data_IF_867527178588
#
_entry.id   IF_867527178588
#
_cell.length_a   1.000
_cell.length_b   1.000
_cell.length_c   1.000
_cell.angle_alpha   90.00
_cell.angle_beta   90.00
_cell.angle_gamma   90.00
#
_symmetry.space_group_name_H-M   'P 1'
#
loop_
_entity.id
_entity.type
_entity.pdbx_description
1 polymer ?
#
# COMPACT_ATOMS: atom_id res chain seq x y z
N UNK A 1 28.27 -23.61 48.11
CA UNK A 1 27.94 -24.06 47.00
C UNK A 1 27.32 -22.79 46.46
N UNK A 2 27.83 -21.99 45.49
CA UNK A 2 27.26 -20.77 44.63
C UNK A 2 26.81 -21.38 43.16
N UNK A 3 25.57 -21.32 43.51
CA UNK A 3 25.24 -21.77 41.79
C UNK A 3 25.09 -20.35 40.71
N UNK A 4 25.87 -20.59 40.12
CA UNK A 4 26.76 -19.11 39.02
C UNK A 4 25.03 -19.53 38.06
N UNK A 5 24.33 -18.87 37.82
CA UNK A 5 22.98 -18.66 37.09
C UNK A 5 23.90 -18.08 35.60
N UNK A 6 23.79 -18.80 34.50
CA UNK A 6 24.47 -18.24 33.53
C UNK A 6 23.16 -17.63 32.57
N UNK A 7 22.88 -16.37 32.73
CA UNK A 7 21.65 -15.20 31.28
C UNK A 7 22.71 -16.07 29.89
N UNK A 8 21.90 -16.59 29.21
CA UNK A 8 22.24 -16.85 28.04
C UNK A 8 21.74 -15.14 26.89
N UNK A 9 22.08 -14.37 26.49
CA UNK A 9 22.12 -13.71 25.50
C UNK A 9 21.58 -14.57 24.61
N UNK A 10 20.26 -14.72 24.13
CA UNK A 10 19.71 -15.04 22.73
C UNK A 10 19.30 -14.00 21.75
N UNK A 11 21.00 -13.26 20.74
CA UNK A 11 20.58 -12.36 19.96
C UNK A 11 19.77 -12.83 18.80
N UNK A 12 18.52 -12.84 18.56
CA UNK A 12 17.79 -13.49 17.23
C UNK A 12 18.12 -12.17 15.87
N UNK A 13 18.93 -12.91 15.41
CA UNK A 13 19.19 -12.54 14.01
C UNK A 13 18.11 -12.99 13.10
N UNK A 14 17.08 -12.08 12.95
CA UNK A 14 16.13 -11.91 11.98
C UNK A 14 16.83 -11.81 10.37
N UNK A 15 17.32 -12.56 9.83
CA UNK A 15 17.18 -12.80 8.33
C UNK A 15 15.95 -12.53 7.60
N UNK A 16 15.70 -11.60 7.73
CA UNK A 16 14.60 -11.09 6.52
C UNK A 16 14.90 -11.00 5.17
N UNK A 17 14.66 -12.60 4.70
CA UNK A 17 14.81 -12.85 3.16
C UNK A 17 13.68 -12.17 2.84
N UNK A 18 13.50 -11.53 2.28
CA UNK A 18 12.40 -10.03 1.37
C UNK A 18 12.32 -11.15 -0.01
N UNK A 19 11.70 -12.09 -0.06
CA UNK A 19 10.70 -12.69 -1.35
C UNK A 19 10.19 -11.83 -1.71
N UNK A 20 10.17 -11.40 -3.31
CA UNK A 20 9.52 -10.91 -3.98
C UNK A 20 8.14 -11.67 -4.50
N UNK A 21 7.41 -11.28 -3.43
CA UNK A 21 6.29 -12.07 -3.99
C UNK A 21 5.50 -10.71 -4.49
N UNK A 22 4.75 -11.18 -5.46
CA UNK A 22 4.82 -10.18 -6.34
C UNK A 22 2.95 -10.11 -6.18
N UNK A 23 2.80 -8.65 -5.24
CA UNK A 23 1.51 -8.37 -4.63
C UNK A 23 0.81 -7.67 -6.24
N UNK A 24 0.83 -7.82 -7.10
CA UNK A 24 0.37 -7.38 -8.32
C UNK A 24 -0.72 -8.70 -8.83
N UNK A 25 -0.43 -9.86 -8.49
CA UNK A 25 -1.26 -10.78 -9.15
C UNK A 25 -2.73 -10.80 -8.32
N UNK A 26 -3.48 -10.21 -8.96
CA UNK A 26 -5.42 -10.09 -8.77
C UNK A 26 -5.92 -11.24 -8.10
N UNK A 27 -5.78 -12.16 -7.05
CA UNK A 27 -6.76 -13.55 -7.54
C UNK A 27 -7.37 -13.38 -6.06
N UNK A 28 -8.42 -12.47 -6.49
CA UNK A 28 -9.54 -12.90 -5.28
C UNK A 28 -10.48 -14.16 -5.05
N UNK A 29 -9.89 -14.70 -6.23
CA UNK A 29 -10.92 -16.22 -6.37
C UNK A 29 -9.71 -17.44 -6.35
N UNK A 30 -9.70 -17.74 -5.17
CA UNK A 30 -9.27 -19.81 -4.82
C UNK A 30 -10.49 -20.40 -5.71
N UNK A 31 -10.11 -20.98 -6.40
CA UNK A 31 -10.93 -22.67 -6.59
C UNK A 31 -11.69 -22.92 -5.38
N UNK A 32 -13.28 -22.85 -5.10
CA UNK A 32 -13.69 -23.14 -4.08
C UNK A 32 -14.18 -24.72 -4.91
N UNK A 33 -14.02 -25.52 -3.10
CA UNK A 33 -14.62 -27.41 -4.02
C UNK A 33 -14.87 -27.54 -2.34
N UNK A 34 -16.57 -26.81 -2.39
CA UNK A 34 -17.58 -27.77 -1.53
C UNK A 34 -17.34 -29.57 -1.19
N UNK A 35 -16.68 -29.84 0.21
CA UNK A 35 -17.35 -31.08 0.36
C UNK A 35 -17.67 -31.22 2.11
N UNK A 36 -18.11 -32.37 2.01
CA UNK A 36 -18.90 -32.70 3.50
C UNK A 36 -18.37 -33.77 3.83
N UNK A 37 -18.16 -33.24 5.11
CA UNK A 37 -17.60 -33.83 6.59
C UNK A 37 -19.12 -33.94 7.57
N UNK A 38 -19.55 -35.51 7.48
CA UNK A 38 -20.38 -36.51 8.26
C UNK A 38 -20.76 -35.72 9.48
N UNK A 39 -22.11 -35.49 9.79
CA UNK A 39 -22.36 -34.78 11.27
C UNK A 39 -22.32 -33.23 11.11
N UNK A 40 -21.24 -32.53 10.74
CA UNK A 40 -21.07 -31.00 10.87
C UNK A 40 -22.03 -30.44 10.30
N UNK A 41 -23.05 -31.19 9.27
CA UNK A 41 -23.94 -30.25 8.72
C UNK A 41 -25.07 -30.41 9.96
N UNK A 42 -25.27 -31.07 10.76
CA UNK A 42 -25.92 -30.59 11.83
C UNK A 42 -25.53 -29.94 13.08
N UNK A 43 -26.17 -29.25 13.90
CA UNK A 43 -26.26 -27.78 15.05
C UNK A 43 -25.49 -28.46 16.40
N UNK A 44 -25.22 -28.09 17.49
CA UNK A 44 -25.00 -28.31 18.16
C UNK A 44 -23.93 -29.87 18.65
N UNK A 45 -23.43 -30.24 18.00
CA UNK A 45 -22.40 -31.68 17.48
C UNK A 45 -20.97 -31.06 17.89
N UNK A 46 -20.72 -32.26 18.98
CA UNK A 46 -19.30 -32.27 19.10
C UNK A 46 -18.50 -33.47 17.98
N UNK A 47 -17.42 -32.94 17.32
CA UNK A 47 -16.87 -34.00 16.74
C UNK A 47 -15.57 -33.79 16.39
N UNK A 48 -15.01 -35.29 16.59
CA UNK A 48 -13.54 -35.38 16.18
C UNK A 48 -13.38 -35.68 14.57
N UNK A 49 -12.55 -34.83 13.84
CA UNK A 49 -12.07 -34.77 12.52
C UNK A 49 -11.13 -35.57 12.54
N UNK A 50 -10.77 -35.57 11.07
CA UNK A 50 -9.51 -35.87 10.45
C UNK A 50 -9.33 -34.46 9.22
N UNK A 51 -8.53 -33.79 8.96
CA UNK A 51 -8.46 -33.23 7.50
C UNK A 51 -8.76 -34.05 6.50
N UNK A 52 -9.46 -33.59 5.39
CA UNK A 52 -9.74 -34.52 4.13
C UNK A 52 -8.52 -34.91 3.24
N UNK A 53 -8.30 -35.59 3.19
CA UNK A 53 -7.00 -36.24 2.17
C UNK A 53 -7.00 -35.24 0.44
N UNK A 54 -8.01 -34.55 0.33
CA UNK A 54 -8.08 -33.93 -1.17
C UNK A 54 -7.38 -32.43 -0.58
N UNK A 55 -7.62 -31.98 0.54
CA UNK A 55 -6.69 -30.72 1.32
C UNK A 55 -5.11 -31.18 0.44
N UNK A 56 -4.70 -31.66 1.21
CA UNK A 56 -3.22 -31.63 0.93
C UNK A 56 -2.66 -31.72 -1.37
N UNK A 57 -3.56 -32.35 -1.82
CA UNK A 57 -3.55 -32.65 -3.09
C UNK A 57 -3.38 -31.20 -3.63
N UNK A 58 -4.09 -30.32 -3.11
CA UNK A 58 -4.21 -29.19 -3.81
C UNK A 58 -4.00 -27.94 -3.60
N UNK A 59 -3.22 -27.66 -3.13
CA UNK A 59 -2.85 -26.30 -1.89
C UNK A 59 -2.96 -25.09 -2.90
N UNK A 60 -3.73 -24.97 -4.11
CA UNK A 60 -4.19 -23.80 -4.96
C UNK A 60 -5.91 -23.72 -4.60
N UNK A 61 -6.48 -24.59 -4.06
CA UNK A 61 -7.75 -24.46 -4.25
C UNK A 61 -8.27 -24.68 -2.13
N UNK A 62 -9.57 -23.86 -2.43
CA UNK A 62 -9.72 -23.73 -0.66
C UNK A 62 -11.08 -25.06 -0.43
N UNK A 63 -11.45 -25.73 0.34
CA UNK A 63 -12.04 -26.66 0.21
C UNK A 63 -12.87 -26.23 1.50
N UNK A 64 -14.23 -26.37 0.88
CA UNK A 64 -15.10 -25.32 2.07
C UNK A 64 -16.14 -26.46 2.34
N UNK A 65 -16.20 -26.25 4.04
CA UNK A 65 -17.27 -26.94 4.97
C UNK A 65 -18.36 -26.10 5.12
N UNK A 66 -19.55 -26.63 4.88
CA UNK A 66 -20.92 -26.17 5.27
C UNK A 66 -20.96 -26.72 6.45
N UNK A 67 -21.45 -25.69 7.36
CA UNK A 67 -21.36 -26.55 8.66
C UNK A 67 -22.84 -25.98 9.77
N UNK A 68 -23.54 -26.48 10.26
CA UNK A 68 -24.73 -26.10 11.55
C UNK A 68 -24.09 -25.12 12.64
N UNK A 69 -25.03 -24.85 13.21
CA UNK A 69 -24.52 -23.93 14.54
C UNK A 69 -24.34 -24.59 15.51
N UNK A 70 -23.25 -23.71 16.41
CA UNK A 70 -23.07 -24.13 17.94
C UNK A 70 -22.35 -25.33 17.80
N UNK A 71 -20.88 -25.90 16.44
CA UNK A 71 -20.79 -27.01 16.86
C UNK A 71 -19.48 -26.92 17.51
N UNK A 72 -18.64 -28.15 17.94
CA UNK A 72 -17.19 -28.03 18.15
C UNK A 72 -16.92 -29.09 17.06
N UNK A 73 -15.41 -28.52 16.88
CA UNK A 73 -14.80 -28.92 16.01
C UNK A 73 -13.24 -29.84 16.54
N UNK A 74 -12.75 -30.93 17.20
CA UNK A 74 -12.04 -31.20 17.31
C UNK A 74 -10.90 -31.90 16.07
N UNK A 75 -10.24 -31.31 15.78
CA UNK A 75 -8.79 -32.03 15.25
C UNK A 75 -7.94 -33.00 15.59
N UNK A 76 -7.82 -34.18 15.03
CA UNK A 76 -6.88 -35.08 15.27
C UNK A 76 -5.25 -34.89 14.80
N UNK A 77 -5.58 -33.98 13.48
CA UNK A 77 -4.09 -34.02 13.11
C UNK A 77 -3.94 -32.06 13.13
N UNK A 78 -2.88 -31.68 12.01
CA UNK A 78 -2.28 -30.70 11.96
C UNK A 78 -3.49 -29.70 11.45
N UNK A 79 -4.80 -29.85 11.11
CA UNK A 79 -5.72 -29.24 9.94
C UNK A 79 -5.20 -28.82 8.52
N UNK A 80 -5.30 -27.96 7.89
CA UNK A 80 -5.01 -27.42 6.39
C UNK A 80 -5.33 -26.24 6.78
N UNK A 81 -3.91 -25.43 5.75
CA UNK A 81 -4.59 -23.57 5.39
C UNK A 81 -5.47 -23.52 4.73
N UNK A 82 -6.02 -24.59 3.92
CA UNK A 82 -7.22 -24.18 2.67
C UNK A 82 -8.11 -24.79 3.35
N UNK A 83 -8.15 -25.65 4.25
CA UNK A 83 -9.52 -25.74 4.59
C UNK A 83 -10.57 -24.76 5.33
N UNK A 84 -11.97 -24.55 5.03
CA UNK A 84 -12.35 -23.56 5.40
C UNK A 84 -13.73 -24.27 5.58
N UNK A 85 -14.68 -23.51 7.07
CA UNK A 85 -15.84 -23.62 7.23
C UNK A 85 -16.68 -22.43 7.09
N UNK A 86 -18.22 -22.53 6.93
CA UNK A 86 -19.03 -21.38 6.37
C UNK A 86 -20.02 -22.16 6.94
N UNK A 87 -20.98 -21.07 7.70
CA UNK A 87 -22.12 -21.63 7.89
C UNK A 87 -23.06 -21.58 6.51
N UNK A 88 -24.18 -22.59 7.42
CA UNK A 88 -25.29 -22.88 6.24
C UNK A 88 -26.47 -21.68 6.63
N UNK A 89 -26.77 -21.12 8.01
CA UNK A 89 -27.28 -20.24 7.69
C UNK A 89 -26.57 -18.55 7.64
N UNK A 90 -27.53 -17.97 8.22
CA UNK A 90 -27.06 -16.61 8.28
C UNK A 90 -25.79 -16.14 9.12
N UNK A 91 -25.63 -17.02 10.25
CA UNK A 91 -24.79 -16.61 11.57
C UNK A 91 -23.91 -17.67 11.95
N UNK A 92 -23.07 -17.78 11.98
CA UNK A 92 -21.86 -18.64 12.49
C UNK A 92 -21.65 -19.00 13.97
N UNK A 93 -21.58 -20.09 14.54
CA UNK A 93 -20.93 -20.11 15.79
C UNK A 93 -20.18 -21.49 16.19
N UNK A 94 -19.31 -21.34 16.17
CA UNK A 94 -17.95 -22.64 15.98
C UNK A 94 -16.92 -22.49 16.75
N UNK A 95 -17.36 -23.49 17.69
CA UNK A 95 -15.42 -23.67 18.55
C UNK A 95 -14.48 -24.97 17.76
N UNK A 96 -13.36 -24.86 18.03
CA UNK A 96 -12.50 -25.27 17.46
C UNK A 96 -11.51 -25.50 18.77
N UNK A 97 -10.91 -27.20 18.68
CA UNK A 97 -10.17 -27.46 19.64
C UNK A 97 -9.31 -28.37 18.88
N UNK A 98 -7.81 -28.97 19.70
CA UNK A 98 -7.08 -29.83 19.17
C UNK A 98 -7.11 -30.78 20.08
N UNK A 99 -6.81 -31.78 19.38
CA UNK A 99 -6.19 -33.09 20.41
C UNK A 99 -5.32 -33.42 20.57
N UNK A 100 -4.09 -32.91 20.05
CA UNK A 100 -2.81 -32.68 19.86
C UNK A 100 -1.81 -31.02 20.63
N UNK A 101 -1.80 -30.81 21.46
CA UNK A 101 -1.42 -29.51 22.25
C UNK A 101 0.08 -29.41 21.54
N UNK A 102 0.93 -30.20 21.41
CA UNK A 102 2.28 -30.09 21.05
C UNK A 102 2.00 -29.71 19.15
N UNK A 103 1.39 -29.92 18.19
CA UNK A 103 1.18 -29.67 16.80
C UNK A 103 0.50 -28.25 16.39
N UNK A 104 0.87 -27.61 15.78
CA UNK A 104 -0.28 -25.98 15.47
C UNK A 104 -0.96 -26.59 14.59
N UNK A 105 -2.31 -26.21 14.71
CA UNK A 105 -3.49 -26.95 14.04
C UNK A 105 -4.07 -25.79 13.07
N UNK A 106 -4.07 -25.76 11.89
CA UNK A 106 -4.66 -24.65 10.95
C UNK A 106 -6.21 -24.96 10.56
N UNK A 107 -6.58 -23.74 10.54
CA UNK A 107 -8.23 -24.02 9.76
C UNK A 107 -8.66 -22.11 9.14
N UNK A 108 -9.15 -22.72 8.57
CA UNK A 108 -10.15 -21.04 7.80
C UNK A 108 -11.18 -21.24 7.99
N UNK A 109 -11.92 -20.09 8.10
CA UNK A 109 -13.41 -19.48 8.42
C UNK A 109 -13.55 -18.42 7.25
N UNK A 110 -14.97 -18.62 6.26
CA UNK A 110 -15.33 -18.08 5.90
C UNK A 110 -16.50 -17.08 6.07
N UNK A 111 -16.01 -16.06 6.63
CA UNK A 111 -16.67 -14.79 7.32
C UNK A 111 -17.82 -14.21 6.72
N UNK A 112 -18.84 -14.52 7.39
CA UNK A 112 -20.20 -14.06 6.80
C UNK A 112 -21.26 -13.08 7.80
N UNK A 113 -21.92 -11.98 7.49
CA UNK A 113 -22.91 -11.45 8.63
C UNK A 113 -21.99 -11.73 10.28
N UNK A 114 -22.87 -12.28 11.31
CA UNK A 114 -21.94 -12.43 12.63
C UNK A 114 -21.57 -13.89 12.51
N UNK A 115 -20.29 -13.93 13.04
CA UNK A 115 -19.68 -15.17 13.08
C UNK A 115 -18.91 -15.27 14.34
N UNK A 116 -18.93 -15.73 15.37
CA UNK A 116 -18.56 -16.15 16.33
C UNK A 116 -17.70 -17.41 16.80
N UNK A 117 -16.60 -17.32 16.73
CA UNK A 117 -15.19 -18.43 16.84
C UNK A 117 -14.58 -18.29 18.20
N UNK A 118 -14.82 -19.56 18.62
CA UNK A 118 -14.15 -20.08 19.81
C UNK A 118 -13.07 -20.63 19.82
N UNK A 119 -12.04 -20.38 19.82
CA UNK A 119 -10.91 -20.91 20.22
C UNK A 119 -10.50 -21.37 21.47
N UNK A 120 -10.23 -22.93 21.51
CA UNK A 120 -10.28 -24.38 22.57
C UNK A 120 -8.82 -24.59 22.96
N UNK A 121 -8.17 -24.23 22.02
CA UNK A 121 -6.64 -24.72 22.41
C UNK A 121 -5.96 -24.08 21.94
N UNK A 122 -4.59 -23.08 22.29
CA UNK A 122 -3.83 -22.31 22.34
C UNK A 122 -3.05 -22.33 20.64
N UNK A 123 -2.77 -23.60 20.39
CA UNK A 123 -2.01 -24.16 19.14
C UNK A 123 -2.89 -24.14 17.78
N UNK A 124 -4.04 -23.40 18.06
CA UNK A 124 -5.14 -23.02 16.93
C UNK A 124 -4.60 -21.90 16.02
N UNK A 125 -4.49 -22.33 14.99
CA UNK A 125 -3.92 -20.46 14.14
C UNK A 125 -5.41 -20.27 13.49
N UNK A 126 -5.71 -19.62 12.70
CA UNK A 126 -7.04 -19.14 11.60
C UNK A 126 -6.56 -18.50 10.77
N UNK A 127 -7.00 -19.04 9.44
CA UNK A 127 -7.48 -18.34 8.59
C UNK A 127 -8.76 -17.42 7.69
N UNK A 128 -9.16 -16.18 7.84
CA UNK A 128 -10.16 -15.70 7.90
C UNK A 128 -10.62 -15.30 6.40
N UNK A 129 -11.34 -15.54 6.06
CA UNK A 129 -11.58 -14.82 4.30
C UNK A 129 -12.97 -14.10 4.62
N UNK A 130 -13.53 -13.34 3.59
CA UNK A 130 -15.09 -12.71 4.05
C UNK A 130 -14.75 -11.27 4.41
N UNK A 131 -16.10 -11.29 5.31
CA UNK A 131 -17.12 -9.97 5.67
C UNK A 131 -18.15 -10.15 6.86
N UNK A 132 -18.12 -9.09 7.73
CA UNK A 132 -19.06 -8.99 8.31
C UNK A 132 -18.35 -9.01 9.97
N UNK A 133 -19.08 -9.07 11.05
CA UNK A 133 -18.92 -9.12 12.49
C UNK A 133 -18.37 -10.45 12.98
N UNK A 134 -16.44 -10.73 13.34
CA UNK A 134 -16.24 -11.89 13.43
C UNK A 134 -16.19 -11.51 15.01
N UNK A 135 -16.69 -12.37 16.19
CA UNK A 135 -16.53 -12.26 17.31
C UNK A 135 -15.43 -13.29 18.07
N UNK A 136 -14.31 -12.80 18.11
CA UNK A 136 -12.79 -14.31 18.63
C UNK A 136 -13.10 -14.57 20.01
N UNK A 137 -13.41 -15.68 20.61
CA UNK A 137 -13.63 -16.14 21.90
C UNK A 137 -12.34 -16.76 22.57
N UNK A 138 -11.53 -17.17 23.78
CA UNK A 138 -11.46 -18.04 24.15
C UNK A 138 -11.60 -18.93 25.12
N UNK A 139 -11.42 -20.57 25.32
CA UNK A 139 -12.02 -21.13 26.31
C UNK A 139 -11.19 -21.48 27.28
N UNK A 140 -9.72 -21.09 26.76
CA UNK A 140 -8.61 -21.31 27.80
C UNK A 140 -7.92 -20.34 27.71
N UNK A 141 -7.31 -20.02 29.14
CA UNK A 141 -6.50 -18.59 29.47
C UNK A 141 -5.85 -18.09 29.18
N UNK A 142 -5.40 -18.31 27.29
CA UNK A 142 -4.36 -17.57 26.82
C UNK A 142 -4.04 -16.43 26.32
N UNK A 143 -3.51 -15.46 26.18
CA UNK A 143 -3.79 -13.96 26.26
C UNK A 143 -3.84 -13.54 24.20
N UNK A 144 -3.36 -14.16 24.25
CA UNK A 144 -3.21 -14.51 22.58
C UNK A 144 -4.06 -15.18 21.42
N UNK A 145 -4.85 -14.47 20.48
CA UNK A 145 -5.54 -15.32 19.17
C UNK A 145 -4.16 -15.01 18.01
N UNK A 146 -4.18 -16.11 17.34
CA UNK A 146 -3.50 -15.74 16.36
C UNK A 146 -4.20 -16.34 14.70
N UNK A 147 -4.25 -15.20 13.74
CA UNK A 147 -4.75 -15.53 12.78
C UNK A 147 -3.85 -15.03 11.65
N UNK A 148 -3.27 -16.40 11.12
CA UNK A 148 -2.31 -16.28 9.92
C UNK A 148 -2.57 -16.03 8.84
N UNK A 149 -3.88 -15.97 7.76
CA UNK A 149 -3.99 -15.00 6.51
C UNK A 149 -5.24 -14.33 6.86
N UNK A 150 -5.57 -13.57 6.62
CA UNK A 150 -7.07 -12.67 6.26
C UNK A 150 -7.02 -11.87 4.87
N UNK A 151 -8.44 -12.53 4.44
CA UNK A 151 -8.24 -12.26 3.09
C UNK A 151 -9.92 -11.00 3.01
N UNK A 152 -9.91 -10.06 2.72
CA UNK A 152 -11.07 -9.33 2.64
C UNK A 152 -11.09 -8.59 1.29
N UNK A 153 -12.19 -8.67 0.80
CA UNK A 153 -12.81 -8.39 -0.84
C UNK A 153 -14.02 -7.78 -0.41
N UNK A 154 -14.20 -6.69 -1.04
CA UNK A 154 -15.67 -5.82 -1.24
C UNK A 154 -16.13 -5.29 -0.28
N UNK A 155 -15.87 -5.24 1.06
CA UNK A 155 -16.48 -5.36 2.33
C UNK A 155 -15.61 -4.73 3.49
N UNK A 156 -16.25 -4.34 4.52
CA UNK A 156 -16.26 -4.30 5.62
C UNK A 156 -16.07 -5.71 6.22
N UNK A 157 -14.66 -5.86 7.29
CA UNK A 157 -14.46 -6.67 8.37
C UNK A 157 -14.37 -6.66 9.65
N UNK A 158 -15.45 -6.43 10.44
CA UNK A 158 -15.10 -6.07 11.71
C UNK A 158 -14.56 -7.12 12.81
N UNK A 159 -13.29 -7.26 13.66
CA UNK A 159 -12.84 -7.84 14.55
C UNK A 159 -13.20 -7.44 16.08
N UNK A 160 -14.02 -8.59 17.00
CA UNK A 160 -14.21 -8.36 18.37
C UNK A 160 -13.84 -9.11 19.52
N UNK A 161 -12.78 -9.14 20.08
CA UNK A 161 -12.12 -10.02 21.03
C UNK A 161 -11.55 -9.31 22.66
N UNK A 162 -11.73 -9.52 23.38
CA UNK A 162 -11.38 -9.11 24.95
C UNK A 162 -10.00 -9.33 24.87
N UNK A 163 -9.21 -10.39 23.93
CA UNK A 163 -8.02 -10.62 23.73
C UNK A 163 -7.69 -10.03 22.73
N UNK A 164 -5.85 -10.31 22.91
CA UNK A 164 -4.97 -9.78 22.31
C UNK A 164 -5.29 -10.34 20.57
N UNK A 165 -5.32 -10.24 19.98
CA UNK A 165 -5.37 -10.46 18.27
C UNK A 165 -4.33 -10.01 17.35
N UNK A 166 -3.29 -11.18 16.64
CA UNK A 166 -1.86 -10.87 16.03
C UNK A 166 -2.23 -11.39 14.31
N UNK A 167 -2.52 -11.04 13.26
CA UNK A 167 -2.71 -10.91 12.42
C UNK A 167 -1.45 -10.45 12.15
N UNK A 168 -1.10 -12.15 10.83
CA UNK A 168 0.47 -12.22 10.76
C UNK A 168 0.20 -11.91 8.92
N UNK A 169 -0.31 -11.89 8.51
CA UNK A 169 -1.22 -11.47 6.94
C UNK A 169 -2.26 -11.05 6.50
N UNK A 170 -2.80 -9.94 6.16
CA UNK A 170 -3.73 -9.08 5.35
C UNK A 170 -3.83 -8.89 4.33
N UNK A 171 -4.38 -9.14 3.28
CA UNK A 171 -4.95 -8.97 1.92
C UNK A 171 -6.20 -7.86 1.54
N UNK A 172 -5.95 -7.11 1.09
CA UNK A 172 -6.93 -6.46 0.62
C UNK A 172 -7.41 -5.56 -0.46
N UNK A 173 -8.19 -6.23 -0.88
CA UNK A 173 -9.06 -6.44 -2.41
C UNK A 173 -10.21 -4.83 -2.60
N UNK A 174 -10.39 -4.27 -3.86
CA UNK A 174 -11.01 -3.50 -4.06
C UNK A 174 -11.38 -2.45 -2.76
N UNK A 175 -12.78 -1.93 -2.55
CA UNK A 175 -12.92 -0.90 -1.46
C UNK A 175 -13.50 -1.47 -0.35
N UNK A 176 -12.50 -2.15 0.39
CA UNK A 176 -12.31 -2.77 1.84
C UNK A 176 -12.24 -1.75 3.37
N UNK A 177 -12.98 -2.51 3.93
CA UNK A 177 -12.84 -1.99 5.67
C UNK A 177 -12.43 -3.06 6.68
N UNK A 178 -10.99 -2.70 7.56
CA UNK A 178 -10.76 -3.23 8.47
C UNK A 178 -11.12 -2.52 9.66
N UNK A 179 -11.93 -3.23 10.54
CA UNK A 179 -12.31 -2.84 11.99
C UNK A 179 -12.17 -3.19 13.22
N UNK A 180 -11.71 -3.13 13.60
CA UNK A 180 -12.01 -3.29 15.40
C UNK A 180 -13.09 -1.99 16.45
N UNK A 181 -13.56 -3.43 16.69
CA UNK A 181 -14.44 -3.09 18.54
C UNK A 181 -13.94 -3.03 19.39
N UNK A 182 -14.42 -1.86 20.36
CA UNK A 182 -14.35 -1.65 21.92
C UNK A 182 -12.79 -1.83 22.12
N UNK A 183 -12.22 -2.36 23.09
CA UNK A 183 -10.98 -2.29 23.55
C UNK A 183 -9.94 -3.18 22.44
N UNK A 184 -9.94 -4.25 21.67
CA UNK A 184 -9.75 -4.82 21.10
C UNK A 184 -7.94 -4.51 20.56
N UNK A 185 -7.14 -5.35 21.40
CA UNK A 185 -5.60 -5.12 20.75
C UNK A 185 -5.49 -5.73 19.37
N UNK A 186 -5.59 -5.51 18.38
CA UNK A 186 -5.09 -6.15 17.19
C UNK A 186 -3.70 -5.43 16.70
N UNK A 187 -2.57 -6.69 16.35
CA UNK A 187 -1.75 -6.22 15.89
C UNK A 187 -1.09 -6.92 13.78
N UNK A 188 -1.24 -6.28 13.37
CA UNK A 188 -1.08 -6.71 12.25
C UNK A 188 0.48 -6.22 11.57
N UNK A 189 0.92 -7.79 11.57
CA UNK A 189 2.82 -7.58 10.60
C UNK A 189 2.85 -7.57 9.24
N UNK A 190 1.72 -7.99 8.43
CA UNK A 190 2.03 -7.32 7.03
C UNK A 190 0.89 -7.15 6.81
N UNK A 191 0.63 -5.83 5.80
CA UNK A 191 -0.29 -5.26 5.18
C UNK A 191 -0.25 -5.47 3.46
N UNK A 192 -1.00 -6.42 3.01
CA UNK A 192 -0.88 -6.27 1.46
C UNK A 192 -2.18 -5.59 0.59
N UNK A 193 -2.40 -4.49 0.28
CA UNK A 193 -3.24 -3.79 -0.63
C UNK A 193 -3.00 -3.64 -1.91
N UNK A 194 -3.97 -4.81 -2.23
CA UNK A 194 -3.90 -5.48 -3.44
C UNK A 194 -3.69 -4.09 -4.85
N UNK A 195 -3.27 -4.79 -6.33
CA UNK A 195 -3.59 -3.66 -7.51
C UNK A 195 -4.88 -2.60 -7.97
N UNK A 196 -5.27 -1.73 -8.07
CA UNK A 196 -6.32 -0.78 -8.02
C UNK A 196 -6.94 -0.53 -6.73
N UNK A 197 -6.60 -1.63 -5.42
CA UNK A 197 -7.88 -1.23 -3.98
C UNK A 197 -7.43 -0.05 -3.57
N UNK A 198 -8.68 0.53 -2.57
CA UNK A 198 -8.87 1.86 -2.09
C UNK A 198 -9.30 1.28 -0.48
N UNK A 199 -8.44 -0.01 0.51
CA UNK A 199 -9.05 -0.07 1.25
C UNK A 199 -8.91 1.23 2.42
N UNK A 200 -9.68 0.50 3.48
CA UNK A 200 -9.74 1.78 5.06
C UNK A 200 -9.48 1.07 5.61
N UNK A 201 -8.55 1.53 7.20
CA UNK A 201 -8.60 0.83 7.87
C UNK A 201 -8.31 1.65 9.46
N UNK A 202 -9.14 0.93 10.07
CA UNK A 202 -8.78 2.13 11.69
C UNK A 202 -8.60 0.93 13.04
N UNK A 203 -8.17 1.67 14.10
CA UNK A 203 -7.67 1.04 15.43
C UNK A 203 -6.96 -0.37 15.49
N UNK A 204 -5.37 -0.19 14.93
CA UNK A 204 -4.67 -1.28 15.00
C UNK A 204 -3.26 -0.50 14.93
N UNK A 205 -2.32 -1.70 15.20
CA UNK A 205 -1.00 -1.12 15.08
C UNK A 205 -0.16 -1.64 14.24
N UNK A 206 0.49 -1.64 13.25
CA UNK A 206 1.18 -2.11 12.00
C UNK A 206 2.84 -2.39 12.43
N UNK A 207 3.05 -4.21 12.34
CA UNK A 207 4.29 -3.77 13.02
C UNK A 207 5.70 -4.01 11.98
N UNK A 208 5.30 -4.37 11.30
CA UNK A 208 6.30 -4.96 9.93
C UNK A 208 6.91 -4.15 8.87
N UNK A 209 5.26 -4.58 7.78
CA UNK A 209 5.31 -3.97 6.14
C UNK A 209 4.07 -3.67 5.73
N UNK A 210 3.97 -3.04 5.12
CA UNK A 210 2.84 -2.52 3.98
C UNK A 210 3.49 -2.84 2.63
N UNK A 211 3.07 -3.38 2.04
CA UNK A 211 3.15 -3.19 0.43
C UNK A 211 1.42 -2.76 -0.43
N UNK A 212 2.09 -1.70 -1.30
CA UNK A 212 0.87 -1.26 -1.78
C UNK A 212 1.03 -1.48 -3.46
N UNK A 213 0.18 -2.16 -4.01
CA UNK A 213 -0.24 -2.61 -5.40
C UNK A 213 -0.19 -1.60 -5.90
N UNK A 214 0.48 -1.82 -7.48
CA UNK A 214 0.05 -0.72 -8.85
C UNK A 214 -1.69 0.35 -8.51
N UNK A 215 -1.45 1.89 -8.45
CA UNK A 215 -2.64 2.09 -8.10
C UNK A 215 -3.86 2.32 -7.35
N UNK A 216 -3.02 1.36 -6.23
CA UNK A 216 -3.53 1.19 -4.99
C UNK A 216 -3.41 2.49 -4.00
N UNK A 217 -4.13 2.66 -3.11
CA UNK A 217 -4.43 3.56 -2.27
C UNK A 217 -5.27 3.19 -0.72
N UNK A 218 -4.21 3.10 0.10
CA UNK A 218 -4.58 2.67 1.80
C UNK A 218 -5.13 4.18 2.51
N UNK A 219 -5.92 4.02 2.79
CA UNK A 219 -6.53 5.15 3.97
C UNK A 219 -6.71 4.79 5.61
N UNK A 220 -5.74 5.24 6.06
CA UNK A 220 -5.55 4.98 7.32
C UNK A 220 -6.36 6.52 8.44
N UNK A 221 -6.95 5.71 9.55
CA UNK A 221 -7.51 6.92 10.06
C UNK A 221 -6.26 7.29 11.62
N UNK A 222 -6.34 8.24 12.24
CA UNK A 222 -6.28 8.97 12.68
C UNK A 222 -4.84 8.33 14.12
N UNK A 223 -5.74 6.86 14.56
CA UNK A 223 -5.28 5.82 15.66
C UNK A 223 -4.28 4.93 15.12
N UNK A 224 -4.03 5.08 13.88
CA UNK A 224 -2.86 3.90 13.25
C UNK A 224 -1.50 4.58 13.54
N UNK A 225 -0.62 3.49 13.89
CA UNK A 225 1.05 4.11 13.41
C UNK A 225 1.72 3.00 12.82
N UNK A 226 2.08 3.75 11.65
CA UNK A 226 3.06 2.83 11.15
C UNK A 226 4.58 3.70 10.94
N UNK A 227 4.97 4.58 12.30
CA UNK A 227 6.01 4.96 12.40
C UNK A 227 7.53 3.80 12.06
N UNK A 228 7.12 2.54 12.66
CA UNK A 228 7.94 1.11 12.87
C UNK A 228 8.27 0.53 11.48
N UNK A 229 6.91 1.07 10.87
CA UNK A 229 6.47 -0.04 9.29
C UNK A 229 7.82 0.19 8.41
N UNK A 230 7.98 -0.72 7.43
CA UNK A 230 8.34 -0.55 6.31
C UNK A 230 7.69 -0.93 4.88
N UNK A 231 7.48 0.44 4.56
CA UNK A 231 6.38 0.16 3.21
C UNK A 231 7.06 -0.04 1.85
N UNK A 232 6.44 -0.90 1.19
CA UNK A 232 7.46 -1.18 -0.61
C UNK A 232 5.80 -0.67 -1.30
N UNK A 233 6.16 0.27 -2.33
CA UNK A 233 4.99 0.42 -2.99
C UNK A 233 5.43 0.30 -4.60
N UNK A 234 4.31 -0.43 -5.39
CA UNK A 234 4.40 -0.53 -6.51
C UNK A 234 4.03 0.44 -7.38
N UNK A 235 5.18 0.88 -8.13
CA UNK A 235 4.93 2.08 -9.15
C UNK A 235 4.73 1.58 -10.03
N UNK A 236 3.58 2.48 -10.63
CA UNK A 236 2.88 2.01 -12.65
C UNK A 236 4.36 2.29 -13.18
N UNK A 237 4.45 1.47 -14.29
CA UNK A 237 5.42 1.64 -15.66
C UNK A 237 4.83 3.19 -16.31
N UNK A 238 3.36 2.84 -16.45
CA UNK A 238 3.01 3.60 -17.24
C UNK A 238 2.63 5.23 -16.65
N UNK A 239 1.88 6.30 -17.14
CA UNK A 239 2.04 7.62 -16.71
C UNK A 239 0.01 7.30 -16.65
N UNK A 240 -0.10 7.18 -15.50
CA UNK A 240 -1.67 7.33 -15.21
C UNK A 240 -1.98 8.35 -14.13
N UNK A 241 -3.21 9.00 -14.49
CA UNK A 241 -3.41 10.01 -12.97
C UNK A 241 -3.35 9.58 -11.79
N UNK A 242 -2.14 9.72 -11.12
CA UNK A 242 -1.40 9.37 -9.75
C UNK A 242 -3.10 9.36 -8.53
N UNK A 243 -3.08 8.37 -8.42
CA UNK A 243 -3.93 8.01 -7.09
C UNK A 243 -3.19 8.33 -6.04
N UNK A 244 -3.02 8.80 -4.67
CA UNK A 244 -2.34 9.32 -4.24
C UNK A 244 -2.15 7.08 -3.16
N UNK A 245 -0.64 6.79 -2.79
CA UNK A 245 -0.32 5.30 -2.16
C UNK A 245 -1.67 5.35 -0.59
N UNK A 246 -1.23 6.70 -0.23
CA UNK A 246 -1.94 6.62 1.26
C UNK A 246 -2.41 7.62 1.27
N UNK A 247 -3.74 8.14 2.27
CA UNK A 247 -4.41 8.97 2.91
C UNK A 247 -4.72 8.87 4.16
N UNK A 248 -4.20 10.10 4.95
CA UNK A 248 -4.77 9.94 6.15
C UNK A 248 -5.97 10.83 6.22
N UNK A 249 -6.58 10.12 7.41
CA UNK A 249 -7.70 11.16 8.08
C UNK A 249 -6.85 11.96 8.84
N UNK A 250 -5.87 12.83 9.34
CA UNK A 250 -4.85 13.12 10.25
C UNK A 250 -4.29 14.14 9.40
N UNK A 251 -3.85 15.43 10.01
CA UNK A 251 -2.74 16.17 9.51
C UNK A 251 -1.49 15.67 10.12
N UNK A 252 -0.01 15.90 8.82
CA UNK A 252 1.19 15.41 9.79
C UNK A 252 1.11 14.24 10.39
N UNK A 253 1.01 12.95 9.39
CA UNK A 253 1.39 11.26 10.09
C UNK A 253 2.57 11.66 10.07
N UNK A 254 3.18 10.97 11.26
CA UNK A 254 4.57 10.64 11.21
C UNK A 254 5.19 9.37 10.09
N UNK A 255 5.87 9.93 9.14
CA UNK A 255 6.69 8.63 8.06
C UNK A 255 6.48 7.66 8.66
N UNK A 256 6.55 6.74 7.94
CA UNK A 256 7.26 5.55 8.22
C UNK A 256 8.80 5.18 8.56
N UNK A 257 8.67 4.14 8.92
CA UNK A 257 10.59 4.05 9.06
C UNK A 257 11.63 3.71 7.76
N UNK A 258 10.72 3.29 6.87
CA UNK A 258 11.22 3.25 5.25
C UNK A 258 10.24 2.84 4.18
N UNK A 259 10.20 3.69 2.96
CA UNK A 259 9.43 3.54 2.14
C UNK A 259 10.39 3.42 1.00
N UNK A 260 9.99 2.08 0.23
CA UNK A 260 10.75 1.85 -1.49
C UNK A 260 9.98 1.90 -2.20
N UNK A 261 10.46 2.45 -3.49
CA UNK A 261 8.94 3.11 -4.66
C UNK A 261 9.95 1.90 -5.19
N UNK A 262 9.03 0.66 -5.89
CA UNK A 262 9.62 -0.65 -6.31
C UNK A 262 9.02 -0.72 -7.85
N UNK A 263 9.62 -1.30 -9.03
CA UNK A 263 8.92 -1.83 -10.29
C UNK A 263 7.38 -2.25 -10.13
N UNK A 264 6.35 -1.73 -10.39
CA UNK A 264 4.96 -2.31 -10.68
C UNK A 264 5.28 -2.67 -11.97
N UNK A 265 4.25 -3.68 -11.82
CA UNK A 265 3.70 -4.47 -13.35
C UNK A 265 1.78 -4.35 -13.51
N UNK A 266 1.75 -3.53 -14.40
CA UNK A 266 0.07 -3.20 -14.26
C UNK A 266 0.12 -4.37 -15.64
N UNK A 267 -0.99 -5.42 -15.28
CA UNK A 267 -1.61 -6.55 -16.37
C UNK A 267 -1.15 -6.66 -17.68
N UNK A 268 0.25 -7.45 -17.27
CA UNK A 268 1.46 -7.21 -18.40
C UNK A 268 0.59 -8.39 -19.87
N UNK A 269 -0.59 -8.62 -19.59
CA UNK A 269 -1.20 -9.33 -21.11
C UNK A 269 -2.20 -8.33 -21.89
N UNK A 270 -2.70 -7.30 -21.66
CA UNK A 270 -3.13 -6.26 -22.15
C UNK A 270 -3.11 -4.49 -22.76
N UNK A 271 -1.67 -4.36 -23.24
CA UNK A 271 -1.03 -2.93 -23.93
C UNK A 271 -0.77 -3.82 -25.38
N UNK A 272 -0.95 -4.11 -26.16
CA UNK A 272 -1.00 -3.89 -27.56
C UNK A 272 -0.94 -2.02 -27.48
N UNK A 273 -0.08 -1.40 -27.05
CA UNK A 273 -0.24 0.16 -27.21
C UNK A 273 1.02 0.58 -28.46
N UNK A 274 1.05 1.30 -29.82
CA UNK A 274 1.86 1.81 -30.34
C UNK A 274 2.79 2.78 -29.69
N UNK A 275 3.99 2.32 -30.55
CA UNK A 275 4.80 3.28 -30.03
C UNK A 275 5.49 4.11 -30.26
N UNK A 276 4.11 4.96 -30.37
CA UNK A 276 4.28 6.40 -30.60
C UNK A 276 3.51 7.82 -29.64
N UNK A 277 3.58 7.63 -28.63
CA UNK A 277 3.49 8.72 -27.75
C UNK A 277 4.91 9.75 -26.87
N UNK A 278 5.11 11.14 -27.43
CA UNK A 278 6.00 11.55 -26.87
C UNK A 278 6.04 10.86 -25.78
N UNK A 279 7.49 11.74 -24.70
CA UNK A 279 7.54 10.93 -23.64
C UNK A 279 7.02 12.12 -22.36
N UNK A 280 6.34 11.61 -22.16
CA UNK A 280 4.84 12.12 -21.04
C UNK A 280 6.19 12.20 -19.67
N UNK A 281 6.64 12.91 -18.70
CA UNK A 281 6.59 12.91 -17.45
C UNK A 281 6.14 11.79 -16.41
N UNK A 282 6.58 10.61 -16.17
CA UNK A 282 5.78 9.95 -15.62
C UNK A 282 5.51 10.53 -14.32
N UNK A 283 4.93 10.53 -13.34
CA UNK A 283 4.46 10.75 -11.66
C UNK A 283 3.73 10.19 -11.17
N UNK A 284 4.09 10.15 -10.04
CA UNK A 284 3.40 8.77 -8.55
C UNK A 284 3.17 10.02 -7.43
N UNK A 285 2.70 9.30 -6.66
CA UNK A 285 2.11 10.33 -5.55
C UNK A 285 1.52 9.72 -4.49
N UNK A 286 3.15 9.28 -3.33
CA UNK A 286 3.34 8.68 -2.20
C UNK A 286 2.17 9.13 -1.39
N UNK A 287 2.02 10.34 -1.26
CA UNK A 287 1.15 11.17 -0.28
C UNK A 287 0.67 12.15 -0.57
N UNK A 288 -0.58 13.15 0.27
CA UNK A 288 -0.57 14.19 -0.21
C UNK A 288 -1.35 14.88 1.43
N UNK A 289 -1.41 16.10 1.00
CA UNK A 289 -2.03 17.05 2.34
C UNK A 289 -1.35 16.91 3.68
N UNK A 290 -0.19 16.77 3.56
CA UNK A 290 1.26 17.02 4.58
C UNK A 290 1.76 17.97 4.82
N UNK A 291 2.13 18.95 5.78
CA UNK A 291 3.75 19.74 6.26
C UNK A 291 4.37 19.15 6.68
N UNK A 292 4.95 18.04 6.48
CA UNK A 292 6.27 17.40 7.25
C UNK A 292 6.65 16.62 5.66
N UNK A 293 6.60 17.17 4.69
CA UNK A 293 6.91 16.14 3.25
C UNK A 293 8.21 15.98 3.54
N UNK A 294 9.51 16.78 4.21
CA UNK A 294 10.65 16.66 3.90
C UNK A 294 11.08 15.17 4.98
N UNK A 295 10.65 14.80 6.08
CA UNK A 295 10.90 13.95 6.80
C UNK A 295 10.32 12.82 5.67
N UNK A 296 9.50 12.81 5.38
CA UNK A 296 8.48 12.12 4.38
C UNK A 296 9.68 11.58 3.39
N UNK A 297 10.00 12.81 2.92
CA UNK A 297 11.14 12.76 1.63
C UNK A 297 12.32 11.80 2.41
N UNK A 298 12.51 12.38 3.64
CA UNK A 298 14.18 11.22 4.27
C UNK A 298 14.19 10.07 4.32
N UNK A 299 12.78 9.16 4.28
CA UNK A 299 12.33 7.87 4.39
C UNK A 299 12.46 7.17 3.10
N UNK A 300 12.12 8.15 2.32
CA UNK A 300 11.81 7.51 0.55
C UNK A 300 12.91 7.02 -0.24
N UNK A 301 12.98 5.86 -0.81
CA UNK A 301 13.76 5.00 -1.59
C UNK A 301 13.30 4.86 -2.87
N UNK A 302 13.96 5.00 -3.71
CA UNK A 302 13.89 4.45 -5.37
C UNK A 302 14.58 3.52 -5.31
N UNK A 303 13.94 2.44 -5.92
CA UNK A 303 14.58 0.88 -6.61
C UNK A 303 13.77 0.88 -7.50
N UNK A 304 12.92 1.24 -8.25
CA UNK A 304 12.58 1.36 -9.74
C UNK A 304 13.43 2.50 -10.43
N UNK A 305 13.79 1.68 -11.24
CA UNK A 305 14.88 2.62 -12.44
C UNK A 305 13.96 3.47 -13.70
N UNK A 306 12.51 3.12 -13.36
CA UNK A 306 11.84 4.31 -14.48
C UNK A 306 11.62 5.69 -13.55
N UNK A 307 12.27 5.64 -12.55
CA UNK A 307 12.24 6.71 -11.77
C UNK A 307 13.25 7.15 -10.83
N UNK A 308 13.57 8.71 -11.51
CA UNK A 308 15.16 9.07 -11.12
C UNK A 308 15.07 10.06 -9.88
N UNK A 309 13.87 10.90 -9.49
CA UNK A 309 13.40 12.01 -8.22
C UNK A 309 12.36 11.97 -7.61
N UNK A 310 12.29 11.95 -5.58
CA UNK A 310 11.83 12.25 -4.94
C UNK A 310 11.44 13.47 -4.49
N UNK A 311 10.21 14.15 -4.83
CA UNK A 311 10.44 16.49 -4.84
C UNK A 311 9.03 15.86 -3.92
N UNK A 312 8.88 16.79 -3.14
CA UNK A 312 7.96 17.91 -2.24
C UNK A 312 7.37 18.84 -3.07
N UNK A 313 6.01 18.84 -3.38
CA UNK A 313 5.20 19.71 -4.40
C UNK A 313 4.53 20.75 -3.30
N UNK A 314 4.09 22.25 -3.20
CA UNK A 314 3.38 23.11 -2.53
C UNK A 314 2.42 22.47 -3.08
N UNK A 315 0.77 22.02 -2.71
CA UNK A 315 -0.68 22.31 -3.06
C UNK A 315 -0.81 24.04 -2.92
N UNK A 316 -1.77 24.21 -4.69
CA UNK A 316 -1.87 25.28 -4.34
C UNK A 316 -3.18 25.95 -3.87
N UNK A 317 -2.95 27.52 -3.17
CA UNK A 317 -3.98 27.76 -1.86
C UNK A 317 -3.41 26.93 -0.42
N UNK A 318 -2.75 26.06 0.05
CA UNK A 318 -2.68 25.78 0.97
C UNK A 318 -0.74 25.75 1.63
N UNK A 319 -0.49 25.64 2.70
CA UNK A 319 -0.28 25.31 3.16
C UNK A 319 0.48 24.02 3.41
N UNK A 320 -0.04 23.41 2.65
CA UNK A 320 0.27 21.74 2.74
C UNK A 320 0.73 21.29 1.39
N UNK A 321 1.77 20.32 1.41
CA UNK A 321 2.44 19.33 -0.04
C UNK A 321 2.09 18.05 0.12
N UNK A 322 2.89 17.90 -0.99
CA UNK A 322 2.51 16.05 -1.41
C UNK A 322 3.93 15.86 -1.65
N UNK A 323 4.33 14.32 -1.55
CA UNK A 323 5.29 13.40 -1.67
C UNK A 323 5.07 12.93 -3.25
N UNK A 324 5.86 13.38 -4.45
CA UNK A 324 5.99 13.22 -5.44
C UNK A 324 7.15 12.43 -5.91
N UNK A 325 7.33 11.30 -6.41
CA UNK A 325 8.46 10.65 -7.53
C UNK A 325 7.96 10.80 -8.71
N UNK A 326 9.09 11.09 -9.21
CA UNK A 326 8.99 11.72 -10.82
C UNK A 326 10.41 10.67 -11.65
N UNK A 327 9.73 10.51 -13.20
CA UNK A 327 10.88 10.07 -13.99
C UNK A 327 11.52 11.12 -14.60
N UNK A 328 11.66 12.37 -14.15
CA UNK A 328 12.60 13.62 -14.21
C UNK A 328 13.42 13.34 -13.51
N UNK A 329 15.06 13.35 -13.91
CA UNK A 329 15.60 13.97 -12.99
C UNK A 329 15.52 15.22 -12.10
N UNK A 330 16.08 15.33 -10.45
CA UNK A 330 15.88 16.21 -10.51
C UNK A 330 16.64 17.33 -11.02
N UNK A 331 16.24 17.94 -12.49
CA UNK A 331 17.32 18.73 -12.46
C UNK A 331 17.23 20.14 -11.77
N UNK A 332 18.48 20.40 -11.09
CA UNK A 332 18.56 21.23 -9.96
C UNK A 332 18.72 22.72 -11.64
N UNK A 333 17.60 23.51 -11.89
CA UNK A 333 17.65 24.48 -12.46
C UNK A 333 17.63 25.80 -12.09
N UNK A 334 18.33 25.45 -10.71
CA UNK A 334 18.90 27.06 -10.45
C UNK A 334 19.71 27.18 -11.39
N UNK A 335 19.72 28.10 -12.13
CA UNK A 335 20.35 28.56 -13.15
C UNK A 335 21.76 29.39 -11.85
N UNK A 336 22.38 28.67 -11.79
CA UNK A 336 23.77 29.83 -11.48
C UNK A 336 23.62 30.84 -11.37
N UNK A 337 23.77 31.43 -10.43
CA UNK A 337 23.60 33.53 -10.37
C UNK A 337 24.58 34.24 -11.23
N UNK A 338 25.59 33.17 -11.42
CA UNK A 338 26.99 33.98 -12.49
C UNK A 338 26.24 33.63 -13.97
N UNK A 339 25.56 33.12 -14.13
CA UNK A 339 24.75 33.19 -15.77
C UNK A 339 23.88 34.68 -15.81
N UNK A 340 23.02 35.08 -14.96
CA UNK A 340 22.53 35.87 -15.18
C UNK A 340 23.14 37.84 -15.04
N UNK A 341 24.31 37.98 -14.03
CA UNK A 341 25.43 38.69 -13.99
C UNK A 341 26.12 39.03 -15.54
N UNK A 342 26.20 37.96 -16.42
CA UNK A 342 26.56 37.96 -17.20
C UNK A 342 26.40 38.58 -18.50
N UNK A 343 24.65 38.20 -18.50
CA UNK A 343 23.71 38.77 -19.59
C UNK A 343 23.31 40.30 -18.93
N UNK A 344 23.73 40.93 -18.46
CA UNK A 344 23.69 42.48 -17.96
C UNK A 344 24.71 43.18 -17.96
N UNK A 345 26.05 42.40 -17.95
CA UNK A 345 27.01 43.42 -18.49
C UNK A 345 27.64 43.30 -20.00
N UNK A 346 26.97 42.49 -20.39
CA UNK A 346 26.76 42.66 -22.01
C UNK A 346 25.53 43.69 -22.85
N UNK A 347 24.90 43.47 -22.21
CA UNK A 347 23.93 44.99 -22.68
C UNK A 347 23.82 46.49 -22.25
N UNK A 348 24.75 46.34 -21.13
CA UNK A 348 25.66 47.47 -20.53
C UNK A 348 26.80 48.49 -21.64
N UNK A 349 27.42 47.23 -22.08
CA UNK A 349 28.68 48.00 -22.74
C UNK A 349 27.89 47.78 -24.61
N UNK A 350 26.95 47.43 -25.05
CA UNK A 350 26.27 47.73 -26.32
C UNK A 350 25.72 48.74 -26.64
N UNK A 351 25.25 49.40 -24.94
CA UNK A 351 24.12 50.69 -25.26
C UNK A 351 25.38 51.95 -24.90
N UNK A 352 26.35 51.85 -24.17
CA UNK A 352 27.25 52.49 -24.04
C UNK A 352 28.01 52.92 -25.50
N UNK A 353 28.34 51.98 -26.45
CA UNK A 353 28.89 51.60 -27.72
C UNK A 353 27.87 52.63 -28.54
N UNK A 354 26.65 52.00 -28.69
CA UNK A 354 25.48 53.15 -29.57
C UNK A 354 25.18 54.19 -29.16
N UNK A 355 25.39 54.44 -28.08
CA UNK A 355 25.50 56.24 -27.52
C UNK A 355 26.93 56.56 -27.60
N UNK A 356 27.73 55.95 -27.82
CA UNK A 356 29.02 56.69 -27.99
C UNK A 356 29.43 57.10 -29.74
N UNK A 357 28.69 56.06 -30.57
CA UNK A 357 28.94 56.42 -32.23
C UNK A 357 27.52 57.72 -32.13
N UNK A 358 26.71 57.34 -31.71
CA UNK A 358 25.85 58.12 -32.40
C UNK A 358 26.02 60.00 -31.60
N UNK A 359 26.79 59.87 -30.35
CA UNK A 359 27.33 61.26 -29.97
C UNK A 359 28.31 61.33 -31.51
N UNK A 360 29.22 60.63 -31.71
CA UNK A 360 30.27 60.83 -32.60
C UNK A 360 29.79 61.36 -34.43
N UNK A 361 28.93 60.78 -34.55
CA UNK A 361 28.26 60.89 -35.80
C UNK A 361 27.33 62.31 -35.82
N UNK A 362 26.54 62.62 -34.55
CA UNK A 362 25.97 64.00 -34.43
C UNK A 362 26.92 65.39 -34.56
N UNK A 363 28.34 64.64 -34.32
CA UNK A 363 29.16 65.98 -34.30
C UNK A 363 30.11 65.97 -35.51
N UNK A 364 30.34 65.01 -36.60
CA UNK A 364 30.64 65.18 -37.97
C UNK A 364 29.62 65.70 -38.73
N UNK A 365 28.00 65.57 -38.57
CA UNK A 365 27.30 66.26 -39.21
C UNK A 365 26.36 67.34 -39.11
N UNK A 366 27.54 68.31 -39.15
CA UNK A 366 27.22 69.70 -39.50
C UNK A 366 27.81 70.54 -40.63
N UNK A 367 27.58 69.40 -41.77
CA UNK A 367 27.51 70.11 -43.10
C UNK A 367 26.23 70.16 -43.96
N UNK A 368 25.65 71.14 -43.77
CA UNK A 368 24.49 71.07 -45.10
C UNK A 368 24.99 70.54 -46.40
N UNK A 369 24.15 69.78 -46.55
CA UNK A 369 23.92 69.64 -47.84
C UNK A 369 22.55 69.17 -48.50
N UNK A 370 21.26 69.66 -48.54
CA UNK A 370 20.20 69.19 -49.21
C UNK A 370 20.45 68.44 -50.45
N UNK A 371 19.03 67.49 -50.22
CA UNK A 371 18.33 66.83 -51.41
C UNK A 371 17.27 66.29 -51.37
N UNK A 372 16.12 67.23 -51.77
CA UNK A 372 14.69 66.42 -51.70
C UNK A 372 14.39 65.00 -52.55
N UNK A 373 13.37 64.40 -52.17
CA UNK A 373 12.68 63.61 -53.24
C UNK A 373 12.04 62.83 -51.99
N UNK A 374 10.77 62.92 -51.51
CA UNK A 374 9.03 62.01 -52.53
C UNK A 374 9.49 60.57 -51.85
N UNK A 375 8.74 60.54 -50.80
CA UNK A 375 7.39 59.05 -50.76
C UNK A 375 6.53 58.89 -51.60
N UNK A 376 7.14 57.58 -52.47
CA UNK A 376 5.95 57.29 -53.39
C UNK A 376 5.70 56.12 -52.59
N UNK A 377 3.83 56.34 -52.32
CA UNK A 377 2.97 55.82 -52.10
C UNK A 377 2.95 53.95 -53.12
N UNK A 378 3.17 52.95 -53.05
CA UNK A 378 2.59 51.81 -53.60
C UNK A 378 2.80 50.28 -52.46
N UNK A 379 1.73 50.13 -52.16
CA UNK A 379 1.42 48.57 -52.17
C UNK A 379 1.74 47.37 -52.57
N UNK A 380 1.57 46.52 -51.27
CA UNK A 380 0.94 45.10 -51.56
C UNK A 380 1.47 44.57 -50.45
N UNK A 381 0.41 44.34 -49.59
CA UNK A 381 -1.22 43.28 -49.61
C UNK A 381 -0.73 41.73 -49.83
N UNK A 382 -0.67 40.86 -49.06
CA UNK A 382 -1.94 40.15 -48.75
C UNK A 382 -1.65 39.08 -47.56
N UNK A 383 -2.85 38.79 -46.70
CA UNK A 383 -2.39 37.97 -45.55
C UNK A 383 -2.40 36.35 -46.04
N UNK A 384 -2.61 35.38 -45.40
CA UNK A 384 -3.29 34.17 -44.87
C UNK A 384 -2.49 34.16 -43.97
#
# INVERSE_FOLDING_TARGET
>A
MTETILLYNITSTSTSSSSNEDINEILPSSHQIDITIPGLNQSSTELDIRTPNETEKDLSKDFVVKIGQSNVVIFNDSGASNLYFESQDTNLNITFKSSNEDTTTMVGIFAKNETTITIGSHNIHLNLQGNGNVNLLTTDNFETVTILTTTIDNEALTINSIHKVVVKQMSLYRTTAFITSGETLVSINVVKVQQGSSPALSKYHIVEEILVGVNASLTLSSDVDISSTSVNISAPNISLSSRNSFLFLREDPTPPSKINVVPGQLNTYLADEPENEFPVEKKFMIVSGISNCAEWKGTAHIDDPSYQSIKCVKIEGTNLEQLVVSSNSQSNNKLAPCAIAGILAVCVVVVAIIAGVSICVSKKKNQSLGIESSFGDEFDSIAI
#
